data_IF_165134296955
#
_entry.id   IF_165134296955
#
_cell.length_a   1.000
_cell.length_b   1.000
_cell.length_c   1.000
_cell.angle_alpha   90.00
_cell.angle_beta   90.00
_cell.angle_gamma   90.00
#
_symmetry.space_group_name_H-M   'P 1'
#
loop_
_entity.id
_entity.type
_entity.pdbx_description
1 polymer ?
#
# COMPACT_ATOMS: atom_id res chain seq x y z
N UNK A 1 19.30 -17.56 -5.23
CA UNK A 1 18.49 -16.20 -3.93
C UNK A 1 17.72 -15.47 -4.42
N UNK A 2 16.32 -15.23 -4.21
CA UNK A 2 15.45 -14.16 -4.70
C UNK A 2 14.61 -13.56 -3.71
N UNK A 3 14.08 -12.05 -4.24
CA UNK A 3 13.34 -11.16 -3.44
C UNK A 3 12.43 -10.63 -4.22
N UNK A 4 11.09 -11.21 -3.82
CA UNK A 4 9.66 -10.53 -4.82
C UNK A 4 9.00 -10.09 -3.79
N UNK A 5 9.03 -8.50 -3.83
CA UNK A 5 7.98 -7.78 -3.20
C UNK A 5 6.68 -6.92 -3.86
N UNK A 6 5.86 -7.18 -3.91
CA UNK A 6 4.18 -6.84 -4.28
C UNK A 6 4.18 -5.61 -3.40
N UNK A 7 3.49 -4.75 -4.22
CA UNK A 7 3.16 -3.71 -3.82
C UNK A 7 1.42 -3.62 -3.40
N UNK A 8 1.16 -3.89 -2.47
CA UNK A 8 -0.30 -4.00 -2.02
C UNK A 8 -0.70 -3.09 -1.94
N UNK A 9 -1.84 -2.81 -0.69
CA UNK A 9 -2.12 -1.50 0.25
C UNK A 9 -3.22 -2.28 1.46
N UNK A 10 -2.91 -0.85 2.15
CA UNK A 10 -4.10 -1.33 3.92
C UNK A 10 -5.39 -1.91 3.18
N UNK A 11 -5.68 -1.27 1.82
CA UNK A 11 -7.25 -2.04 1.44
C UNK A 11 -6.79 -3.91 1.17
N UNK A 12 -5.66 -4.40 1.07
CA UNK A 12 -5.17 -5.79 1.22
C UNK A 12 -5.91 -6.13 2.21
N UNK A 13 -6.24 -6.18 3.49
CA UNK A 13 -6.08 -6.34 4.92
C UNK A 13 -7.70 -5.58 5.69
N UNK A 14 -8.43 -4.93 4.54
CA UNK A 14 -9.66 -4.11 5.21
C UNK A 14 -10.27 -3.07 4.19
N UNK A 15 -11.05 -2.92 4.35
CA UNK A 15 -12.32 -2.45 2.92
C UNK A 15 -12.50 -0.67 2.97
N UNK A 16 -12.78 -0.15 2.21
CA UNK A 16 -13.54 1.21 1.85
C UNK A 16 -14.17 1.26 1.09
N UNK A 17 -15.44 2.00 1.60
CA UNK A 17 -16.77 1.69 0.00
C UNK A 17 -16.14 2.35 -1.23
N UNK A 18 -17.24 1.86 -2.32
CA UNK A 18 -16.68 2.47 -3.75
C UNK A 18 -15.52 2.29 -4.09
N UNK A 19 -14.61 0.98 -3.59
CA UNK A 19 -13.11 0.30 -4.31
C UNK A 19 -13.59 -1.29 -4.35
N UNK A 20 -14.37 -1.40 -4.85
CA UNK A 20 -14.41 -2.92 -4.88
C UNK A 20 -14.00 -4.00 -5.63
N UNK A 21 -13.56 -3.25 -6.48
CA UNK A 21 -12.68 -4.05 -7.52
C UNK A 21 -10.92 -3.88 -7.08
N UNK A 22 -10.77 -2.77 -5.80
CA UNK A 22 -9.06 -2.16 -6.26
C UNK A 22 -8.78 -3.06 -4.80
N UNK A 23 -10.19 -3.01 -3.57
CA UNK A 23 -10.54 -4.03 -2.46
C UNK A 23 -9.86 -5.35 -2.96
N UNK A 24 -10.52 -6.16 -3.72
CA UNK A 24 -10.57 -7.26 -4.20
C UNK A 24 -9.17 -7.77 -4.73
N UNK A 25 -8.84 -6.86 -5.95
CA UNK A 25 -7.39 -7.19 -6.22
C UNK A 25 -6.23 -7.22 -5.20
N UNK A 26 -6.15 -5.96 -4.17
CA UNK A 26 -5.23 -5.92 -3.45
C UNK A 26 -5.29 -6.95 -2.44
N UNK A 27 -6.64 -8.03 -1.96
CA UNK A 27 -6.60 -9.01 -1.05
C UNK A 27 -5.95 -10.27 -1.83
N UNK A 28 -6.30 -10.33 -3.17
CA UNK A 28 -5.81 -11.11 -3.90
C UNK A 28 -4.27 -11.32 -4.03
N UNK A 29 -3.61 -10.09 -4.09
CA UNK A 29 -1.90 -10.12 -3.68
C UNK A 29 -1.59 -10.56 -3.06
N UNK A 30 -2.43 -10.41 -1.54
CA UNK A 30 -2.14 -11.16 -0.38
C UNK A 30 -1.88 -12.78 -0.37
N UNK A 31 -2.88 -12.92 -1.07
CA UNK A 31 -3.01 -14.32 -1.28
C UNK A 31 -1.86 -15.13 -1.96
N UNK A 32 -1.61 -14.22 -3.57
CA UNK A 32 -0.48 -14.30 -4.07
C UNK A 32 0.70 -14.63 -3.52
N UNK A 33 1.40 -13.84 -2.60
CA UNK A 33 2.21 -13.55 -1.96
C UNK A 33 2.77 -14.84 -1.09
N UNK A 34 1.70 -15.36 -0.40
CA UNK A 34 1.65 -16.50 0.38
C UNK A 34 1.72 -17.50 -0.17
N UNK A 35 1.52 -17.93 -1.28
CA UNK A 35 1.53 -19.09 -1.93
C UNK A 35 3.19 -18.89 -2.84
N UNK A 36 3.11 -17.33 -3.05
CA UNK A 36 4.61 -17.50 -3.87
C UNK A 36 5.61 -17.49 -2.45
N UNK A 37 5.55 -17.63 -1.09
CA UNK A 37 6.36 -17.03 -0.28
C UNK A 37 6.94 -18.92 -0.06
N UNK A 38 5.71 -20.00 -0.08
CA UNK A 38 5.78 -21.18 0.21
C UNK A 38 6.97 -21.80 -0.70
N UNK A 39 6.05 -21.66 -1.71
CA UNK A 39 6.87 -22.61 -2.97
C UNK A 39 8.02 -21.57 -3.19
N UNK A 40 8.51 -20.81 -3.24
CA UNK A 40 9.53 -19.92 -3.18
C UNK A 40 11.00 -20.59 -1.93
N UNK A 41 10.29 -20.71 -0.74
CA UNK A 41 11.24 -21.11 0.26
C UNK A 41 12.15 -21.97 0.39
N UNK A 42 12.39 -23.07 -0.67
CA UNK A 42 12.87 -24.09 -0.97
C UNK A 42 14.00 -23.57 -1.70
N UNK A 43 14.16 -22.51 -2.76
CA UNK A 43 14.89 -21.96 -3.39
C UNK A 43 15.97 -20.83 -3.41
N UNK A 44 15.83 -20.34 -1.26
CA UNK A 44 15.65 -19.58 -1.09
C UNK A 44 15.33 -17.84 -1.64
N UNK A 45 13.99 -18.05 -2.21
CA UNK A 45 12.96 -16.97 -2.32
C UNK A 45 12.14 -16.49 -1.90
N UNK A 46 12.37 -15.44 -1.09
CA UNK A 46 11.09 -14.66 -0.45
C UNK A 46 10.36 -14.08 -1.33
N UNK A 47 9.21 -14.10 -0.58
CA UNK A 47 7.91 -12.81 -0.93
C UNK A 47 6.99 -12.57 -0.51
N UNK A 48 7.71 -10.81 -0.51
CA UNK A 48 6.56 -10.23 0.75
C UNK A 48 5.53 -9.09 0.11
N UNK A 49 4.95 -8.53 0.93
CA UNK A 49 3.88 -7.56 0.60
C UNK A 49 4.11 -6.51 1.19
N UNK A 50 4.65 -5.36 0.34
CA UNK A 50 4.39 -3.49 1.70
C UNK A 50 2.73 -3.55 1.46
N UNK A 51 2.01 -3.14 2.26
CA UNK A 51 0.72 -2.49 2.51
C UNK A 51 0.49 -1.01 2.56
N UNK A 52 0.54 -0.33 1.84
CA UNK A 52 1.19 1.05 2.25
C UNK A 52 -0.49 1.83 2.52
N UNK A 53 -0.59 2.85 3.90
CA UNK A 53 -1.50 3.70 3.72
C UNK A 53 -1.35 5.09 2.65
N UNK A 54 -1.78 6.18 2.42
CA UNK A 54 -2.10 7.10 1.86
C UNK A 54 -0.36 7.26 1.55
N UNK A 55 0.25 7.17 0.45
CA UNK A 55 1.41 7.88 0.39
C UNK A 55 1.27 9.34 -0.36
N UNK A 56 2.36 10.08 -0.56
CA UNK A 56 1.71 11.39 -1.10
C UNK A 56 2.80 11.38 -2.29
N UNK A 57 1.78 10.87 -3.49
CA UNK A 57 2.25 10.63 -5.22
C UNK A 57 1.75 11.71 -5.66
N UNK A 58 2.19 12.39 -7.18
CA UNK A 58 1.31 12.66 -8.13
C UNK A 58 -0.39 11.77 -8.72
N UNK A 59 -0.52 10.65 -8.13
CA UNK A 59 -1.99 10.14 -8.09
C UNK A 59 -2.43 10.33 -7.14
N UNK A 60 -2.03 10.41 -5.62
CA UNK A 60 -2.70 10.62 -4.52
C UNK A 60 -3.46 12.70 -4.34
N UNK A 61 -2.17 13.10 -5.53
CA UNK A 61 -2.76 14.65 -5.41
C UNK A 61 -3.69 15.20 -6.75
N UNK A 62 -4.19 14.07 -7.49
CA UNK A 62 -4.79 14.08 -8.46
C UNK A 62 -6.44 13.69 -7.61
N UNK A 63 -6.04 12.64 -6.91
CA UNK A 63 -7.56 12.42 -5.98
C UNK A 63 -8.07 13.59 -5.59
N UNK A 64 -6.59 14.01 -4.37
CA UNK A 64 -7.22 15.25 -3.53
C UNK A 64 -8.18 16.10 -4.40
N UNK A 65 -7.23 16.71 -5.71
CA UNK A 65 -8.11 17.58 -6.65
C UNK A 65 -9.45 16.68 -6.85
N UNK A 66 -9.82 15.86 -7.24
CA UNK A 66 -10.99 15.18 -8.08
C UNK A 66 -11.97 15.12 -6.67
N UNK A 67 -11.47 14.73 -5.38
CA UNK A 67 -12.26 14.50 -4.96
C UNK A 67 -12.85 15.99 -3.72
N UNK A 68 -11.91 16.45 -3.76
CA UNK A 68 -12.45 18.51 -3.23
C UNK A 68 -13.42 18.51 -4.16
N UNK A 69 -13.57 18.51 -5.70
CA UNK A 69 -14.60 19.18 -6.31
C UNK A 69 -15.74 18.17 -6.33
N UNK A 70 -15.73 16.67 -6.06
CA UNK A 70 -16.86 15.87 -5.55
C UNK A 70 -17.50 16.23 -4.57
N UNK A 71 -16.93 16.84 -3.57
CA UNK A 71 -17.37 16.90 -2.05
C UNK A 71 -17.72 18.36 -1.63
N UNK A 72 -17.41 19.62 -3.33
CA UNK A 72 -17.82 21.04 -2.65
C UNK A 72 -16.50 21.32 -1.58
N UNK A 73 -15.68 20.81 -1.33
CA UNK A 73 -14.97 21.48 -0.20
C UNK A 73 -13.15 21.70 -0.71
N UNK A 74 -12.51 22.19 -0.07
CA UNK A 74 -11.47 22.51 -0.37
C UNK A 74 -10.68 21.35 -0.01
N UNK A 75 -9.00 21.76 -1.24
CA UNK A 75 -8.07 20.62 -0.91
C UNK A 75 -7.47 20.06 0.60
N UNK A 76 -7.33 21.47 1.45
CA UNK A 76 -7.18 21.64 2.29
C UNK A 76 -7.93 21.04 3.60
N UNK A 77 -9.06 20.90 3.38
CA UNK A 77 -10.22 20.21 3.98
C UNK A 77 -10.70 18.55 3.55
N UNK A 78 -10.62 18.94 2.55
CA UNK A 78 -10.48 17.10 2.05
C UNK A 78 -9.51 16.18 2.47
N UNK A 79 -8.18 16.73 2.58
CA UNK A 79 -6.97 15.78 3.01
C UNK A 79 -7.49 15.06 4.86
N UNK A 80 -8.07 16.09 5.85
CA UNK A 80 -8.22 15.34 6.97
C UNK A 80 -9.60 14.55 6.95
N UNK A 81 -10.75 15.36 6.28
CA UNK A 81 -11.86 14.82 6.33
C UNK A 81 -12.12 13.40 5.42
N UNK A 82 -11.13 12.86 4.09
CA UNK A 82 -11.23 12.36 3.43
C UNK A 82 -10.30 11.00 3.23
N UNK A 83 -8.76 11.48 3.45
CA UNK A 83 -8.12 10.79 3.20
C UNK A 83 -6.78 9.99 4.62
N UNK A 84 -7.05 11.07 5.36
CA UNK A 84 -6.24 10.51 6.43
C UNK A 84 -7.30 10.65 7.71
N UNK A 85 -8.76 10.28 7.35
CA UNK A 85 -10.00 10.31 8.66
C UNK A 85 -9.62 9.01 9.09
N UNK A 86 -9.36 7.61 8.62
CA UNK A 86 -9.27 6.14 9.36
C UNK A 86 -7.48 5.99 9.30
N UNK A 87 -7.17 7.21 9.19
CA UNK A 87 -5.17 6.92 9.72
C UNK A 87 -5.14 7.67 11.08
N UNK A 88 -4.31 6.91 11.88
CA UNK A 88 -4.49 6.91 13.33
C UNK A 88 -2.82 8.13 13.38
N UNK A 89 -2.14 8.45 12.35
CA UNK A 89 -1.05 9.34 12.10
C UNK A 89 -1.80 9.84 11.20
N UNK A 90 -2.33 11.46 11.60
CA UNK A 90 -2.99 12.44 10.38
C UNK A 90 -1.65 13.09 9.84
N UNK A 91 -0.72 12.34 8.33
CA UNK A 91 -0.03 12.50 8.09
C UNK A 91 0.31 11.87 6.66
N UNK A 92 0.57 11.99 5.76
CA UNK A 92 1.33 11.08 4.16
C UNK A 92 2.20 10.43 4.87
N UNK A 93 2.02 9.12 4.67
CA UNK A 93 3.75 8.37 4.19
C UNK A 93 4.61 8.64 3.39
N UNK A 94 6.10 9.16 3.92
CA UNK A 94 6.48 9.38 2.64
C UNK A 94 7.23 8.26 2.06
N UNK A 95 7.40 8.87 0.48
CA UNK A 95 7.86 8.04 -0.76
C UNK A 95 8.96 6.87 0.24
N UNK A 96 10.16 7.96 0.48
CA UNK A 96 11.44 7.05 1.22
C UNK A 96 11.26 6.43 2.28
N UNK A 97 10.09 5.89 2.65
CA UNK A 97 10.06 4.99 3.72
C UNK A 97 9.64 3.69 3.41
N UNK A 98 8.94 3.75 2.24
CA UNK A 98 8.67 2.95 1.49
C UNK A 98 9.74 2.05 0.48
N UNK A 99 10.61 3.09 0.18
CA UNK A 99 11.73 2.39 -1.15
C UNK A 99 12.86 2.15 0.62
N UNK A 100 13.16 2.24 1.95
CA UNK A 100 13.28 1.81 3.14
C UNK A 100 12.70 0.74 3.40
N UNK A 101 12.04 0.47 3.41
CA UNK A 101 11.47 -0.80 3.75
C UNK A 101 11.67 -1.75 2.81
N UNK A 102 11.48 -1.49 1.42
CA UNK A 102 11.61 -2.36 -0.01
C UNK A 102 12.88 -2.81 0.69
N UNK A 103 13.92 -1.87 0.25
CA UNK A 103 15.47 -2.65 0.72
C UNK A 103 15.93 -3.41 2.13
N UNK A 104 14.78 -2.85 2.68
CA UNK A 104 14.95 -3.90 3.88
C UNK A 104 14.16 -5.13 4.01
N UNK A 105 13.28 -5.16 2.66
CA UNK A 105 12.54 -6.75 2.13
C UNK A 105 13.56 -7.34 1.49
N UNK A 106 14.64 -6.56 0.74
CA UNK A 106 15.42 -6.79 -0.45
C UNK A 106 17.06 -7.33 -0.14
N UNK A 107 17.09 -7.47 1.04
CA UNK A 107 18.14 -7.69 2.02
C UNK A 107 18.39 -9.18 1.60
N UNK A 108 19.58 -9.51 1.63
CA UNK A 108 20.58 -11.23 1.48
C UNK A 108 20.04 -12.07 2.78
N UNK A 109 19.87 -11.13 4.03
CA UNK A 109 19.48 -11.70 5.71
C UNK A 109 17.69 -11.36 5.99
N UNK A 110 17.23 -10.86 4.90
CA UNK A 110 15.63 -10.58 5.23
C UNK A 110 15.13 -12.18 5.44
N UNK A 111 15.52 -13.07 4.70
CA UNK A 111 14.87 -14.36 4.82
C UNK A 111 15.83 -15.72 5.39
N UNK A 112 16.34 -15.44 6.94
CA UNK A 112 16.48 -15.88 7.90
C UNK A 112 16.09 -15.91 9.38
#
# INVERSE_FOLDING_TARGET
FGRIINVASAHGLFASEYKSAYVAAKHGILGLTKVTALEGAPFNINCNAICPGYVRTPLVDAQIRDQAKSHDISESEVIPRVFLHKQAVKKFIPIELIGKLALLLADEHSGT
#
